data_IF_417830377473
#
_entry.id   IF_417830377473
#
_cell.length_a   1.000
_cell.length_b   1.000
_cell.length_c   1.000
_cell.angle_alpha   90.00
_cell.angle_beta   90.00
_cell.angle_gamma   90.00
#
_symmetry.space_group_name_H-M   'P 1'
#
loop_
_entity.id
_entity.type
_entity.pdbx_description
1 polymer ?
#
# COMPACT_ATOMS: atom_id res chain seq x y z
N UNK A 1 -14.01 -19.86 -2.43
CA UNK A 1 -14.05 -19.57 -0.94
C UNK A 1 -14.50 -18.03 -0.70
N UNK A 2 -14.55 -17.48 0.26
CA UNK A 2 -14.84 -16.60 0.67
C UNK A 2 -13.66 -15.82 0.81
N UNK A 3 -13.22 -13.98 0.33
CA UNK A 3 -11.96 -13.35 0.03
C UNK A 3 -11.97 -12.12 0.69
N UNK A 4 -11.31 -11.54 2.35
CA UNK A 4 -11.18 -10.51 2.78
C UNK A 4 -9.69 -9.99 2.59
N UNK A 5 -10.58 -8.76 1.96
CA UNK A 5 -9.65 -7.53 1.37
C UNK A 5 -9.49 -6.84 2.64
N UNK A 6 -8.54 -6.25 3.07
CA UNK A 6 -8.02 -5.31 4.60
C UNK A 6 -6.77 -4.55 3.63
N UNK A 7 -6.36 -3.64 5.00
CA UNK A 7 -5.13 -2.71 4.87
C UNK A 7 -4.71 -2.21 5.84
N UNK A 8 -4.00 -1.14 6.56
CA UNK A 8 -3.61 -0.41 7.34
C UNK A 8 -2.32 -1.26 7.90
N UNK A 9 -1.83 -2.36 8.36
CA UNK A 9 -0.85 -2.74 8.31
C UNK A 9 0.65 -2.15 7.04
N UNK A 10 0.23 -1.39 5.97
CA UNK A 10 1.10 -1.08 5.05
C UNK A 10 1.99 -2.51 4.21
N UNK A 11 1.95 -4.05 5.09
CA UNK A 11 2.13 -4.91 4.16
C UNK A 11 1.25 -5.83 3.35
N UNK A 12 1.85 -5.61 2.09
CA UNK A 12 1.42 -6.23 0.82
C UNK A 12 1.41 -7.81 1.10
N UNK A 13 0.25 -8.60 0.63
CA UNK A 13 0.38 -9.66 0.55
C UNK A 13 -0.98 -10.47 0.61
N UNK A 14 -1.29 -12.06 0.32
CA UNK A 14 0.10 -12.66 0.49
C UNK A 14 1.02 -12.69 -0.75
N UNK A 15 2.27 -13.14 -0.63
CA UNK A 15 3.45 -12.69 -1.40
C UNK A 15 4.25 -14.63 -0.98
N UNK A 16 4.89 -14.75 -2.49
CA UNK A 16 5.19 -16.26 -2.37
C UNK A 16 6.24 -16.71 -1.34
N UNK A 17 6.68 -16.16 -0.68
CA UNK A 17 7.83 -15.95 0.38
C UNK A 17 6.60 -16.42 1.74
N UNK A 18 5.48 -16.09 1.80
CA UNK A 18 4.44 -15.94 3.44
C UNK A 18 3.83 -17.98 3.44
N UNK A 19 3.76 -17.75 4.71
CA UNK A 19 3.09 -18.90 4.93
C UNK A 19 1.40 -19.00 4.64
N UNK A 20 1.04 -19.65 3.35
CA UNK A 20 -0.26 -19.66 3.51
C UNK A 20 -0.99 -19.90 4.70
N UNK A 21 -1.05 -20.55 5.66
CA UNK A 21 -1.47 -20.78 6.98
C UNK A 21 -2.12 -19.15 7.17
N UNK A 22 -1.29 -18.20 7.51
CA UNK A 22 -1.12 -17.16 8.28
C UNK A 22 -2.17 -16.00 7.13
N UNK A 23 -2.56 -16.71 5.96
CA UNK A 23 -3.57 -15.68 5.30
C UNK A 23 -4.73 -16.37 4.67
N UNK A 24 -4.99 -17.77 5.80
CA UNK A 24 -6.09 -17.95 6.16
C UNK A 24 -6.76 -17.85 7.15
N UNK A 25 -8.56 -17.69 7.73
CA UNK A 25 -8.83 -17.74 8.32
C UNK A 25 -9.50 -18.96 9.06
N UNK A 26 -9.54 -19.10 10.28
CA UNK A 26 -9.83 -20.14 10.86
C UNK A 26 -10.97 -20.69 9.95
N UNK A 27 -12.31 -19.66 9.57
CA UNK A 27 -13.18 -20.44 8.65
C UNK A 27 -13.25 -20.29 7.44
N UNK A 28 -12.19 -20.53 6.83
CA UNK A 28 -11.38 -20.87 5.65
C UNK A 28 -11.40 -19.39 4.17
N UNK A 29 -11.63 -18.46 4.99
CA UNK A 29 -11.28 -17.44 4.10
C UNK A 29 -10.17 -16.85 3.97
N UNK A 30 -9.94 -16.32 2.44
CA UNK A 30 -8.47 -16.26 2.02
C UNK A 30 -8.27 -14.94 2.14
N UNK A 31 -7.30 -14.44 2.97
CA UNK A 31 -7.04 -12.97 3.44
C UNK A 31 -5.55 -12.31 2.15
N UNK A 32 -6.19 -10.94 1.89
CA UNK A 32 -5.92 -9.96 1.07
C UNK A 32 -5.06 -8.83 1.53
N UNK A 33 -3.95 -8.51 1.42
CA UNK A 33 -3.72 -6.90 1.90
C UNK A 33 -2.92 -6.31 0.67
N UNK A 34 -3.40 -5.15 0.42
CA UNK A 34 -3.13 -4.19 -0.54
C UNK A 34 -1.96 -3.33 0.01
N UNK A 35 -1.36 -3.51 0.94
CA UNK A 35 -0.47 -2.63 1.30
C UNK A 35 -0.36 -1.28 1.15
N UNK A 36 0.91 -0.69 0.95
CA UNK A 36 0.68 0.71 0.96
C UNK A 36 1.29 1.56 -0.35
N UNK A 37 0.91 2.74 -0.44
CA UNK A 37 1.52 3.80 -1.56
C UNK A 37 2.34 4.85 -1.04
N UNK A 38 3.14 4.65 0.29
CA UNK A 38 3.99 5.58 0.74
C UNK A 38 5.26 4.74 0.54
N UNK A 39 6.18 5.55 0.38
CA UNK A 39 7.69 4.88 0.53
C UNK A 39 8.07 5.48 1.83
N UNK A 40 7.82 4.49 3.12
CA UNK A 40 7.91 4.25 4.45
C UNK A 40 9.20 3.65 4.62
N UNK A 41 10.19 4.67 4.71
CA UNK A 41 11.81 3.71 5.04
C UNK A 41 11.83 3.00 6.32
N UNK A 42 10.82 3.24 7.62
CA UNK A 42 10.82 2.98 8.65
C UNK A 42 10.42 1.66 8.69
N UNK A 43 9.81 0.90 7.86
CA UNK A 43 9.51 -0.37 7.41
C UNK A 43 10.49 -1.26 6.42
N UNK A 44 10.48 -0.65 5.84
CA UNK A 44 11.46 -1.39 4.97
C UNK A 44 12.37 -2.20 5.28
N UNK A 45 12.67 -3.83 4.91
CA UNK A 45 13.95 -4.37 4.73
C UNK A 45 14.93 -4.43 3.15
N UNK A 46 15.72 -3.23 3.51
CA UNK A 46 16.69 -2.85 2.09
C UNK A 46 15.93 -2.49 0.94
N UNK A 47 16.77 -1.93 0.14
CA UNK A 47 16.74 -1.18 -1.11
C UNK A 47 15.74 -1.73 -2.58
N UNK A 48 15.74 -3.14 -2.50
CA UNK A 48 15.21 -3.79 -3.89
C UNK A 48 13.92 -4.27 -4.47
N UNK A 49 12.90 -3.53 -3.69
CA UNK A 49 11.78 -3.68 -4.17
C UNK A 49 11.50 -5.31 -3.74
N UNK A 50 11.82 -5.75 -2.61
CA UNK A 50 11.53 -7.50 -2.46
C UNK A 50 10.45 -6.88 -0.86
N UNK A 51 10.98 -5.86 -0.20
CA UNK A 51 10.27 -5.73 1.16
C UNK A 51 8.83 -6.38 0.86
N UNK A 52 7.94 -6.67 1.89
CA UNK A 52 6.31 -6.72 1.92
C UNK A 52 5.70 -5.11 2.17
N UNK A 53 6.77 -4.32 2.81
CA UNK A 53 6.15 -2.95 3.16
C UNK A 53 7.10 -1.91 1.62
N UNK A 54 7.41 -2.36 0.62
CA UNK A 54 7.45 -1.39 -0.42
C UNK A 54 5.92 -1.04 -0.90
N UNK A 55 6.11 -0.20 -1.58
CA UNK A 55 4.86 0.99 -1.82
C UNK A 55 4.14 0.44 -3.32
N UNK A 56 3.21 -0.13 -3.58
CA UNK A 56 2.54 0.01 -5.02
C UNK A 56 1.77 -1.51 -5.08
N UNK A 57 1.55 -1.96 -3.92
CA UNK A 57 0.51 -3.24 -3.37
C UNK A 57 -0.40 -2.71 -3.98
N UNK A 58 -1.03 -3.53 -4.97
CA UNK A 58 -2.73 -3.46 -4.93
C UNK A 58 -3.45 -4.90 -5.21
N UNK A 59 -4.65 -5.09 -5.07
CA UNK A 59 -5.52 -6.17 -5.39
C UNK A 59 -6.08 -6.03 -7.07
N UNK A 60 -5.61 -6.99 -7.46
CA UNK A 60 -6.66 -7.39 -8.99
C UNK A 60 -8.42 -7.88 -8.34
N UNK A 61 -9.62 -7.46 -8.99
CA UNK A 61 -10.24 -8.28 -8.88
C UNK A 61 -11.38 -8.07 -10.06
N UNK A 62 -11.03 -9.35 -10.65
CA UNK A 62 -11.87 -9.66 -11.92
C UNK A 62 -13.08 -10.42 -11.71
N UNK A 63 -13.80 -10.18 -13.12
CA UNK A 63 -15.52 -10.82 -13.07
C UNK A 63 -15.08 -12.40 -12.55
N UNK A 64 -13.90 -12.93 -12.72
CA UNK A 64 -13.64 -14.62 -12.51
C UNK A 64 -12.76 -14.85 -12.12
N UNK A 65 -12.84 -16.11 -10.84
CA UNK A 65 -11.54 -16.13 -10.64
C UNK A 65 -11.61 -15.66 -9.01
N UNK A 66 -9.88 -16.02 -8.39
CA UNK A 66 -9.51 -15.45 -7.38
C UNK A 66 -9.08 -13.99 -7.22
N UNK A 67 -8.92 -12.94 -6.38
CA UNK A 67 -8.30 -11.95 -6.39
C UNK A 67 -6.84 -11.95 -6.48
N UNK A 68 -6.21 -11.31 -7.35
CA UNK A 68 -4.73 -11.40 -8.03
C UNK A 68 -4.08 -10.34 -6.61
N UNK A 69 -3.13 -10.14 -5.95
CA UNK A 69 -2.10 -9.64 -5.66
C UNK A 69 -0.84 -9.29 -6.55
N UNK A 70 -0.55 -7.70 -6.64
CA UNK A 70 0.47 -7.28 -7.98
C UNK A 70 0.65 -6.26 -7.34
N UNK A 71 2.13 -6.24 -7.70
CA UNK A 71 3.25 -4.84 -7.25
C UNK A 71 3.48 -4.23 -8.39
N UNK A 72 3.13 -3.19 -8.64
CA UNK A 72 3.21 -2.06 -9.50
C UNK A 72 4.48 -1.58 -9.62
N UNK A 73 5.13 -1.14 -7.98
CA UNK A 73 6.46 -0.63 -8.12
C UNK A 73 7.59 -0.76 -7.62
N UNK A 74 7.71 -2.72 -7.70
CA UNK A 74 8.62 -3.61 -7.16
C UNK A 74 9.84 -3.07 -7.86
N UNK A 75 10.06 -2.67 -9.37
CA UNK A 75 11.12 -2.71 -10.24
C UNK A 75 11.41 -1.26 -10.13
N UNK A 76 10.64 -0.44 -9.76
CA UNK A 76 11.32 0.78 -9.98
C UNK A 76 12.54 1.39 -8.23
N UNK A 77 13.76 2.13 -8.59
CA UNK A 77 14.38 2.35 -7.64
C UNK A 77 14.30 2.83 -6.46
N UNK A 78 14.67 2.92 -5.03
CA UNK A 78 14.18 3.10 -3.95
C UNK A 78 14.33 5.12 -4.29
N UNK A 79 15.54 5.43 -5.32
CA UNK A 79 15.87 6.83 -5.00
C UNK A 79 14.45 7.69 -6.41
N UNK A 80 13.74 6.95 -7.17
CA UNK A 80 12.60 7.16 -7.43
C UNK A 80 11.70 7.21 -6.99
N UNK A 81 11.44 6.73 -5.55
CA UNK A 81 10.17 6.42 -4.73
C UNK A 81 10.44 7.53 -3.84
N UNK A 82 11.39 8.02 -3.29
CA UNK A 82 12.05 9.30 -2.27
C UNK A 82 10.98 10.07 -2.84
N UNK A 83 10.00 10.43 -1.80
CA UNK A 83 9.23 12.28 -2.28
C UNK A 83 10.55 13.20 -2.46
N UNK A 84 10.48 14.52 -3.28
CA UNK A 84 11.26 15.31 -3.24
C UNK A 84 11.19 15.69 -1.71
N UNK A 85 12.40 16.48 -1.76
CA UNK A 85 12.09 17.32 0.22
C UNK A 85 10.85 18.35 -0.11
N UNK A 86 10.76 18.71 1.06
CA UNK A 86 9.22 19.48 1.58
C UNK A 86 9.38 20.33 0.38
N UNK A 87 7.80 20.11 -0.28
CA UNK A 87 7.41 21.23 -1.75
C UNK A 87 7.02 23.06 -0.62
N UNK A 88 8.42 23.40 -1.06
CA UNK A 88 7.84 24.98 -0.79
C UNK A 88 6.60 25.36 -0.84
N UNK A 89 6.60 26.27 0.49
CA UNK A 89 5.19 26.52 1.04
C UNK A 89 4.37 27.00 0.08
N UNK A 90 3.24 26.12 -0.11
CA UNK A 90 2.19 26.82 -1.25
C UNK A 90 1.86 28.20 -1.25
N UNK A 91 1.52 29.45 -1.91
CA UNK A 91 0.45 30.31 -1.94
C UNK A 91 -0.28 30.10 -0.73
N UNK A 92 -0.22 31.45 0.07
CA UNK A 92 -0.80 31.06 1.27
C UNK A 92 -2.54 31.29 0.60
N UNK A 93 -3.36 30.71 1.21
CA UNK A 93 -4.99 30.10 1.01
C UNK A 93 -5.62 31.26 1.32
N UNK A 94 -5.45 32.43 0.59
CA UNK A 94 -5.77 33.72 0.61
C UNK A 94 -7.64 33.67 1.22
N UNK A 95 -8.04 32.80 1.09
CA UNK A 95 -9.68 32.35 1.31
C UNK A 95 -9.94 32.17 3.04
N UNK A 96 -9.34 31.83 3.73
CA UNK A 96 -9.58 31.21 5.27
C UNK A 96 -10.56 32.02 5.80
N UNK A 97 -10.66 33.89 5.81
CA UNK A 97 -10.90 34.50 6.32
C UNK A 97 -12.65 35.09 5.88
N UNK A 98 -13.12 34.47 5.14
CA UNK A 98 -14.46 34.96 4.73
C UNK A 98 -15.29 34.31 5.54
N UNK A 99 -15.81 33.41 6.84
CA UNK A 99 -16.51 32.73 7.57
C UNK A 99 -16.90 33.39 8.71
N UNK A 100 -16.26 34.44 9.10
CA UNK A 100 -15.78 34.45 10.38
C UNK A 100 -17.18 35.92 10.70
N UNK A 101 -18.03 36.19 9.53
CA UNK A 101 -18.75 37.19 10.19
C UNK A 101 -20.36 36.63 9.59
N UNK A 102 -20.99 36.03 10.49
CA UNK A 102 -22.55 36.23 10.81
C UNK A 102 -23.02 36.48 12.03
#
# INVERSE_FOLDING_TARGET
>A
VPHLVFGHSHRTGPLPDDDPGEWRTLGGAELHNAGNWVFETAFLSGPDGTSPYWPGGFIAVDDEGPPRVERLLGDLPADTLRAPGPLPPGPADADADADAAV
#
